data_IF_001507115576
#
_entry.id   IF_001507115576
#
_cell.length_a   1.000
_cell.length_b   1.000
_cell.length_c   1.000
_cell.angle_alpha   90.00
_cell.angle_beta   90.00
_cell.angle_gamma   90.00
#
_symmetry.space_group_name_H-M   'P 1'
#
loop_
_entity.id
_entity.type
_entity.pdbx_description
1 polymer ?
#
# COMPACT_ATOMS: atom_id res chain seq x y z
N UNK A 1 48.55 14.35 -54.68
CA UNK A 1 47.22 14.44 -54.66
C UNK A 1 47.18 13.84 -53.18
N UNK A 2 46.47 14.60 -51.86
CA UNK A 2 46.66 13.97 -50.65
C UNK A 2 44.74 14.01 -50.98
N UNK A 3 44.24 12.63 -50.52
CA UNK A 3 42.82 12.69 -50.57
C UNK A 3 42.58 12.76 -49.18
N UNK A 4 41.63 14.08 -48.43
CA UNK A 4 41.17 14.30 -47.15
C UNK A 4 40.04 12.95 -46.84
N UNK A 5 40.26 12.00 -45.79
CA UNK A 5 39.44 10.91 -45.52
C UNK A 5 38.42 11.45 -44.35
N UNK A 6 36.94 12.43 -44.22
CA UNK A 6 36.37 12.57 -43.55
C UNK A 6 35.73 10.96 -42.79
N UNK A 7 35.96 11.02 -41.67
CA UNK A 7 35.31 10.40 -40.57
C UNK A 7 34.43 10.96 -40.08
N UNK A 8 33.31 11.14 -40.64
CA UNK A 8 32.08 11.12 -39.63
C UNK A 8 31.52 10.31 -38.38
N UNK A 9 31.73 11.09 -37.55
CA UNK A 9 31.07 10.87 -36.22
C UNK A 9 30.02 11.22 -35.98
N UNK A 10 28.91 10.08 -36.18
CA UNK A 10 27.59 9.55 -35.79
C UNK A 10 27.28 9.82 -34.04
N UNK A 11 27.18 10.85 -33.45
CA UNK A 11 27.00 11.08 -32.36
C UNK A 11 25.39 10.18 -32.40
N UNK A 12 25.09 9.31 -31.65
CA UNK A 12 23.95 8.70 -30.64
C UNK A 12 23.60 9.43 -30.10
N UNK A 13 22.50 10.36 -30.19
CA UNK A 13 21.92 11.07 -29.02
C UNK A 13 20.90 9.53 -28.24
N UNK A 14 21.65 9.21 -27.41
CA UNK A 14 20.22 8.58 -26.33
C UNK A 14 19.22 9.38 -25.87
N UNK A 15 18.09 10.02 -26.21
CA UNK A 15 17.62 10.00 -25.57
C UNK A 15 17.04 9.56 -24.17
N UNK A 16 17.64 9.91 -23.29
CA UNK A 16 17.20 9.65 -22.30
C UNK A 16 15.66 9.55 -22.25
N UNK A 17 14.87 8.96 -22.26
CA UNK A 17 13.04 8.80 -21.37
C UNK A 17 13.43 8.96 -20.41
N UNK A 18 13.18 10.34 -19.91
CA UNK A 18 12.84 10.70 -18.28
C UNK A 18 11.68 10.32 -18.07
N UNK A 19 11.68 9.55 -17.10
CA UNK A 19 10.35 8.87 -16.60
C UNK A 19 9.38 10.16 -16.00
N UNK A 20 8.28 10.61 -16.76
CA UNK A 20 7.37 11.23 -16.41
C UNK A 20 6.71 11.13 -15.33
N UNK A 21 7.38 10.71 -13.30
CA UNK A 21 6.65 10.31 -11.95
C UNK A 21 7.94 11.48 -11.76
N UNK A 22 7.26 11.83 -10.24
CA UNK A 22 7.66 12.73 -9.42
C UNK A 22 8.19 11.26 -8.62
N UNK A 23 9.42 10.92 -8.88
CA UNK A 23 10.59 9.95 -8.44
C UNK A 23 10.99 10.10 -7.05
N UNK A 24 10.74 11.30 -6.49
CA UNK A 24 10.98 11.26 -5.14
C UNK A 24 10.00 11.23 -4.35
N UNK A 25 8.71 10.93 -4.53
CA UNK A 25 7.49 10.38 -3.81
C UNK A 25 7.63 8.61 -3.40
N UNK A 26 6.95 8.24 -2.21
CA UNK A 26 6.94 7.48 -2.12
C UNK A 26 8.47 6.39 -1.87
N UNK A 27 9.28 6.87 -1.21
CA UNK A 27 10.59 6.27 -1.26
C UNK A 27 10.39 5.15 0.23
N UNK A 28 9.28 5.37 1.10
CA UNK A 28 8.89 4.18 1.68
C UNK A 28 7.99 4.19 1.53
N UNK A 29 6.87 3.15 2.02
CA UNK A 29 5.40 2.75 1.84
C UNK A 29 4.60 3.98 2.03
N UNK A 30 3.74 4.00 1.08
CA UNK A 30 2.71 5.51 2.06
C UNK A 30 2.06 4.81 2.87
N UNK A 31 1.68 5.75 4.19
CA UNK A 31 0.71 5.58 5.52
C UNK A 31 -0.34 6.10 5.10
N UNK A 32 -1.02 5.87 5.59
CA UNK A 32 -2.47 7.00 5.71
C UNK A 32 -3.71 6.08 5.88
N UNK A 33 -5.07 6.80 5.47
CA UNK A 33 -6.07 6.36 5.87
C UNK A 33 -6.67 6.38 4.62
N UNK A 34 -7.60 5.57 3.92
CA UNK A 34 -8.64 5.80 2.83
C UNK A 34 -10.33 5.18 3.52
N UNK A 35 -11.41 5.66 2.79
CA UNK A 35 -12.35 6.10 3.35
C UNK A 35 -13.44 4.87 3.01
N UNK A 36 -12.84 3.54 2.00
CA UNK A 36 -14.04 2.70 1.21
C UNK A 36 -14.51 1.72 2.20
N UNK A 37 -13.53 1.09 3.11
CA UNK A 37 -14.07 0.10 3.66
C UNK A 37 -14.82 0.22 4.58
N UNK A 38 -15.04 1.10 5.14
CA UNK A 38 -15.34 1.14 6.70
C UNK A 38 -17.11 2.28 5.97
N UNK A 39 -16.40 3.08 5.38
CA UNK A 39 -17.85 4.04 4.74
C UNK A 39 -18.45 3.66 3.13
N UNK A 40 -17.94 3.35 2.49
CA UNK A 40 -18.31 2.92 1.01
C UNK A 40 -19.10 4.37 0.47
N UNK A 41 -19.76 4.68 -0.38
CA UNK A 41 -20.78 5.40 -0.68
C UNK A 41 -21.96 6.57 0.08
N UNK A 42 -22.16 5.45 1.02
CA UNK A 42 -23.29 5.96 2.17
C UNK A 42 -22.52 6.49 3.26
N UNK A 43 -21.51 6.57 3.77
CA UNK A 43 -21.12 6.81 4.91
C UNK A 43 -19.66 8.38 4.58
N UNK A 44 -19.43 8.54 3.43
CA UNK A 44 -18.77 9.50 3.25
C UNK A 44 -19.26 10.81 3.65
N UNK A 45 -18.99 11.59 3.89
CA UNK A 45 -19.09 13.06 3.73
C UNK A 45 -17.82 14.09 4.53
N UNK A 46 -17.72 15.27 4.20
CA UNK A 46 -17.15 16.24 4.22
C UNK A 46 -16.51 16.20 5.91
N UNK A 47 -18.08 15.96 7.01
CA UNK A 47 -17.43 15.83 8.63
C UNK A 47 -16.95 15.04 8.87
N UNK A 48 -17.63 14.10 8.24
CA UNK A 48 -16.60 12.44 8.30
C UNK A 48 -15.21 12.51 8.18
N UNK A 49 -15.11 13.04 7.06
CA UNK A 49 -13.52 13.05 6.39
C UNK A 49 -12.07 14.06 7.56
N UNK A 50 -13.29 15.02 7.83
CA UNK A 50 -12.79 16.02 8.90
C UNK A 50 -12.34 15.19 10.14
N UNK A 51 -13.19 14.74 10.91
CA UNK A 51 -13.10 13.87 12.04
C UNK A 51 -12.30 12.68 11.64
N UNK A 52 -11.63 11.80 10.84
CA UNK A 52 -10.51 10.83 10.30
C UNK A 52 -9.72 11.97 10.43
N UNK A 53 -9.37 13.03 9.84
CA UNK A 53 -8.02 13.51 9.82
C UNK A 53 -7.56 14.11 11.49
N UNK A 54 -8.81 14.86 12.02
CA UNK A 54 -8.73 14.91 13.23
C UNK A 54 -8.49 13.41 14.44
N UNK A 55 -8.99 12.83 14.19
CA UNK A 55 -8.65 11.09 15.13
C UNK A 55 -7.03 10.62 14.69
N UNK A 56 -6.75 10.99 13.61
CA UNK A 56 -5.25 10.20 13.01
C UNK A 56 -4.17 11.16 14.01
N UNK A 57 -4.35 12.66 14.07
CA UNK A 57 -3.81 13.28 15.03
C UNK A 57 -3.69 12.76 16.04
N UNK A 58 -5.02 12.55 16.58
CA UNK A 58 -5.28 12.58 18.08
C UNK A 58 -5.03 11.31 19.01
N UNK A 59 -5.06 10.21 17.80
CA UNK A 59 -4.36 8.95 18.38
C UNK A 59 -3.50 8.58 18.46
N UNK A 60 -2.46 9.08 18.24
CA UNK A 60 -1.28 9.20 17.37
C UNK A 60 -0.58 8.51 16.02
N UNK A 61 -1.67 8.22 15.46
CA UNK A 61 -0.91 7.62 13.79
C UNK A 61 -0.57 8.39 13.60
N UNK A 62 -0.48 9.84 13.09
CA UNK A 62 0.20 10.89 12.64
C UNK A 62 2.25 10.54 13.17
N UNK A 63 1.95 11.07 14.48
CA UNK A 63 3.34 10.71 14.93
C UNK A 63 3.96 9.47 14.82
N UNK A 64 3.25 7.99 14.78
CA UNK A 64 3.57 6.47 13.88
C UNK A 64 4.46 6.75 12.75
N UNK A 65 3.52 8.24 11.88
CA UNK A 65 3.92 7.95 10.28
C UNK A 65 2.60 8.52 9.54
N UNK A 66 1.40 7.92 9.93
CA UNK A 66 0.75 8.34 8.77
C UNK A 66 0.57 9.45 8.35
N UNK A 67 0.01 9.68 7.52
CA UNK A 67 -0.12 10.64 6.61
C UNK A 67 -0.82 11.77 5.30
N UNK A 68 -1.76 10.44 5.04
CA UNK A 68 -2.52 10.87 3.97
C UNK A 68 -3.96 10.24 4.77
N UNK A 69 -4.62 11.13 3.89
CA UNK A 69 -6.45 10.78 4.31
C UNK A 69 -6.64 10.91 2.95
N UNK A 70 -7.41 9.50 2.43
CA UNK A 70 -7.72 9.32 1.39
C UNK A 70 -9.04 9.21 1.19
N UNK A 71 -9.34 10.41 0.58
CA UNK A 71 -11.58 9.69 -0.30
C UNK A 71 -11.28 9.00 -1.48
N UNK A 72 -12.28 7.72 -1.36
CA UNK A 72 -12.20 7.05 -1.89
C UNK A 72 -13.67 7.36 -3.18
N UNK A 73 -14.29 6.34 -3.95
CA UNK A 73 -15.29 6.61 -4.41
C UNK A 73 -16.79 7.89 -4.40
N UNK A 74 -17.60 7.76 -5.09
CA UNK A 74 -18.39 8.52 -4.42
C UNK A 74 -18.53 10.11 -3.91
N UNK A 75 -17.26 10.35 -4.15
CA UNK A 75 -17.28 11.98 -4.11
C UNK A 75 -17.94 13.07 -5.40
N UNK A 76 -17.74 12.58 -6.08
CA UNK A 76 -18.14 13.26 -7.91
C UNK A 76 -19.85 12.57 -7.89
N UNK A 77 -20.29 13.55 -8.92
CA UNK A 77 -21.34 13.44 -8.67
C UNK A 77 -21.68 13.92 -10.46
N UNK A 78 -20.63 14.63 -11.14
CA UNK A 78 -21.04 14.79 -12.86
C UNK A 78 -20.17 15.95 -13.57
N UNK A 79 -20.22 16.04 -14.18
CA UNK A 79 -18.84 17.25 -14.92
C UNK A 79 -19.88 18.76 -15.24
N UNK A 80 -19.33 19.75 -15.21
CA UNK A 80 -19.92 20.74 -15.62
C UNK A 80 -20.02 20.97 -17.20
N UNK A 81 -20.61 22.28 -17.59
CA UNK A 81 -20.46 22.98 -19.21
C UNK A 81 -18.83 23.09 -19.80
N UNK A 82 -18.41 22.74 -19.10
CA UNK A 82 -16.72 22.97 -19.66
C UNK A 82 -16.08 21.90 -19.25
N UNK A 83 -16.46 20.74 -18.84
CA UNK A 83 -15.75 19.56 -18.01
C UNK A 83 -15.13 19.04 -17.28
N UNK A 84 -15.40 20.21 -16.45
CA UNK A 84 -14.36 19.75 -15.27
C UNK A 84 -15.71 18.90 -14.23
N UNK A 85 -14.35 18.11 -13.37
CA UNK A 85 -15.42 17.30 -12.37
C UNK A 85 -16.08 18.27 -11.49
N UNK A 86 -17.21 17.59 -10.78
CA UNK A 86 -18.10 18.34 -9.60
C UNK A 86 -18.55 17.29 -8.24
N UNK A 87 -18.08 17.58 -7.22
CA UNK A 87 -18.16 17.06 -5.78
C UNK A 87 -19.82 17.08 -5.74
N UNK A 88 -20.10 16.58 -4.82
CA UNK A 88 -21.69 15.83 -3.96
C UNK A 88 -21.52 17.30 -3.45
N UNK A 89 -22.05 18.41 -3.50
CA UNK A 89 -22.23 19.64 -2.35
C UNK A 89 -23.18 19.64 -1.74
N UNK A 90 -23.68 18.26 -1.32
CA UNK A 90 -24.73 17.48 -0.47
C UNK A 90 -23.54 17.04 0.54
N UNK A 91 -22.79 16.01 0.45
CA UNK A 91 -21.47 15.16 0.87
C UNK A 91 -20.14 16.51 1.50
N UNK A 92 -19.86 17.30 0.24
CA UNK A 92 -19.02 18.10 0.07
C UNK A 92 -19.59 19.33 -0.03
N UNK A 93 -19.67 20.31 0.78
CA UNK A 93 -20.35 21.49 0.72
C UNK A 93 -19.68 22.63 1.01
N UNK A 94 -18.84 22.47 1.59
CA UNK A 94 -17.39 23.37 1.65
C UNK A 94 -16.53 23.40 0.31
N UNK A 95 -16.82 21.92 -0.22
CA UNK A 95 -15.87 22.10 -1.69
C UNK A 95 -14.68 21.46 -1.01
N UNK A 96 -13.90 20.63 -2.90
CA UNK A 96 -12.50 19.82 -2.04
C UNK A 96 -11.39 20.28 -1.81
N UNK A 97 -11.24 21.39 -2.18
CA UNK A 97 -10.20 22.17 -1.83
C UNK A 97 -10.24 22.85 -0.34
N UNK A 98 -11.63 23.32 -0.12
CA UNK A 98 -11.49 23.73 1.21
C UNK A 98 -11.17 22.02 2.21
N UNK A 99 -11.18 21.44 1.75
CA UNK A 99 -11.39 20.01 2.75
C UNK A 99 -9.74 19.85 2.78
N UNK A 100 -9.09 20.00 1.53
CA UNK A 100 -7.38 19.49 1.17
C UNK A 100 -7.49 20.44 2.29
N UNK A 101 -7.03 22.29 2.02
CA UNK A 101 -6.50 23.01 3.32
C UNK A 101 -7.22 22.87 4.25
N UNK A 102 -8.34 22.24 5.13
CA UNK A 102 -8.24 21.39 6.17
C UNK A 102 -6.98 20.50 6.78
N UNK A 103 -7.38 19.73 6.30
CA UNK A 103 -6.04 18.21 5.59
C UNK A 103 -4.41 18.74 6.30
N UNK A 104 -4.50 19.33 5.16
CA UNK A 104 -3.11 20.25 5.11
C UNK A 104 -2.76 21.06 6.63
N UNK A 105 -3.98 21.75 7.20
CA UNK A 105 -3.67 22.50 8.66
C UNK A 105 -3.54 21.32 9.68
N UNK A 106 -3.54 20.31 9.30
CA UNK A 106 -3.30 19.43 10.73
C UNK A 106 -1.95 18.65 10.20
N UNK A 107 -1.19 19.14 9.27
CA UNK A 107 0.18 18.63 8.79
C UNK A 107 -0.19 17.14 8.45
N UNK A 108 -1.31 16.98 7.49
CA UNK A 108 -1.22 15.60 6.68
C UNK A 108 -1.20 15.64 4.90
N UNK A 109 -1.65 14.99 4.40
CA UNK A 109 -2.00 15.24 3.38
C UNK A 109 -3.28 14.76 2.51
N UNK A 110 -3.54 15.09 1.75
CA UNK A 110 -5.21 14.93 1.09
C UNK A 110 -4.87 14.11 -0.47
N UNK A 111 -5.75 13.06 -0.30
CA UNK A 111 -5.93 12.52 -1.52
C UNK A 111 -7.31 11.84 -2.06
N UNK A 112 -7.60 11.97 -3.04
CA UNK A 112 -8.69 11.59 -3.77
C UNK A 112 -8.69 10.44 -4.91
N UNK A 113 -9.76 10.04 -5.37
CA UNK A 113 -10.25 8.84 -6.39
C UNK A 113 -10.60 9.23 -7.13
N UNK A 114 -10.24 8.27 -8.53
CA UNK A 114 -10.99 8.12 -9.58
C UNK A 114 -11.22 6.75 -10.58
N UNK A 115 -11.01 6.26 -11.64
CA UNK A 115 -11.02 5.82 -12.19
C UNK A 115 -10.62 6.00 -13.78
N UNK A 116 -9.59 4.93 -14.52
CA UNK A 116 -9.67 4.61 -16.28
C UNK A 116 -10.25 4.44 -17.06
N UNK A 117 -11.72 4.13 -16.28
CA UNK A 117 -12.50 3.95 -17.41
C UNK A 117 -13.54 5.08 -17.88
N UNK A 118 -15.27 4.76 -18.40
CA UNK A 118 -15.80 5.84 -18.13
C UNK A 118 -16.72 6.15 -17.10
N UNK A 119 -16.74 5.66 -15.81
CA UNK A 119 -17.42 5.47 -14.91
C UNK A 119 -16.51 4.96 -13.79
N UNK A 120 -16.96 5.54 -12.47
CA UNK A 120 -16.28 4.72 -11.09
C UNK A 120 -16.65 3.19 -11.32
N UNK A 121 -16.71 2.60 -10.40
CA UNK A 121 -16.76 1.17 -9.68
C UNK A 121 -18.30 1.35 -9.16
N UNK A 122 -18.62 2.27 -8.55
CA UNK A 122 -19.86 3.19 -7.94
C UNK A 122 -20.61 3.68 -9.11
N UNK A 123 -20.24 3.52 -10.23
CA UNK A 123 -21.00 4.43 -11.50
C UNK A 123 -20.98 5.78 -11.40
N UNK A 124 -19.98 6.55 -11.04
CA UNK A 124 -19.84 8.03 -10.73
C UNK A 124 -18.71 8.56 -12.19
N UNK A 125 -18.79 9.52 -12.04
CA UNK A 125 -17.82 9.99 -13.69
C UNK A 125 -16.42 9.59 -13.44
N UNK A 126 -15.79 9.27 -14.00
CA UNK A 126 -14.21 8.86 -14.01
C UNK A 126 -13.90 9.93 -15.11
N UNK A 127 -12.08 9.30 -15.57
CA UNK A 127 -11.04 10.05 -15.48
C UNK A 127 -11.03 10.05 -17.24
N UNK A 128 -11.28 8.50 -17.76
CA UNK A 128 -11.30 8.40 -19.28
C UNK A 128 -11.84 9.65 -20.55
N UNK A 129 -10.95 10.17 -21.15
CA UNK A 129 -10.85 11.33 -21.99
C UNK A 129 -10.79 12.67 -21.36
N UNK A 130 -10.19 12.67 -20.10
CA UNK A 130 -10.27 13.92 -19.15
C UNK A 130 -9.26 14.28 -18.25
N UNK A 131 -8.62 13.20 -18.45
CA UNK A 131 -7.04 13.28 -17.19
C UNK A 131 -6.48 14.14 -17.78
N UNK A 132 -6.25 14.78 -18.27
CA UNK A 132 -5.27 15.89 -18.21
C UNK A 132 -6.24 17.45 -17.63
N UNK A 133 -7.48 17.39 -18.01
CA UNK A 133 -8.35 18.24 -17.17
C UNK A 133 -8.69 17.87 -15.53
N UNK A 134 -8.89 16.72 -15.73
CA UNK A 134 -8.86 16.52 -13.99
C UNK A 134 -7.75 16.34 -13.05
N UNK A 135 -6.44 16.16 -14.03
CA UNK A 135 -5.10 16.37 -13.03
C UNK A 135 -4.93 17.64 -12.78
N UNK A 136 -5.08 18.64 -13.77
CA UNK A 136 -4.94 19.98 -13.30
C UNK A 136 -5.91 20.57 -12.26
N UNK A 137 -7.09 20.01 -12.02
CA UNK A 137 -8.06 20.42 -11.21
C UNK A 137 -7.38 19.74 -9.85
N UNK A 138 -7.42 18.67 -9.69
CA UNK A 138 -6.56 18.12 -9.00
C UNK A 138 -5.38 18.52 -7.76
N UNK A 139 -4.66 18.77 -9.21
CA UNK A 139 -3.63 20.21 -8.68
C UNK A 139 -3.85 21.10 -8.03
N UNK A 140 -5.06 21.73 -8.87
CA UNK A 140 -5.22 23.58 -7.85
C UNK A 140 -6.20 22.99 -6.66
N UNK A 141 -7.14 21.89 -6.46
CA UNK A 141 -7.48 21.14 -5.22
C UNK A 141 -6.36 21.18 -4.12
N UNK A 142 -5.02 20.71 -4.47
CA UNK A 142 -4.49 20.61 -3.39
C UNK A 142 -3.97 19.10 -3.35
N UNK A 143 -4.09 18.26 -3.90
CA UNK A 143 -4.43 16.82 -3.81
C UNK A 143 -2.68 16.07 -3.74
N UNK A 144 -2.52 15.44 -2.86
CA UNK A 144 -1.55 14.44 -2.50
C UNK A 144 -0.68 13.18 -3.09
N UNK A 145 -2.07 12.74 -3.03
CA UNK A 145 -2.41 11.02 -3.70
C UNK A 145 -3.54 10.99 -4.47
N UNK A 146 -3.27 10.41 -5.60
CA UNK A 146 -4.50 9.85 -6.24
C UNK A 146 -4.35 8.33 -6.43
N UNK A 147 -5.88 7.48 -6.50
CA UNK A 147 -6.48 6.15 -6.43
C UNK A 147 -6.67 6.22 -7.80
N UNK A 148 -6.40 5.58 -8.76
CA UNK A 148 -6.98 5.68 -9.66
C UNK A 148 -7.32 3.65 -10.28
N UNK A 149 -8.70 3.72 -10.74
CA UNK A 149 -9.32 2.17 -10.67
C UNK A 149 -9.43 1.81 -12.30
N UNK A 150 -10.01 0.42 -12.18
CA UNK A 150 -9.80 0.02 -13.29
C UNK A 150 -11.44 -0.60 -14.28
N UNK A 151 -12.31 0.22 -13.07
CA UNK A 151 -13.92 -0.36 -13.31
C UNK A 151 -14.60 0.38 -14.79
N UNK A 152 -15.53 -0.17 -15.39
CA UNK A 152 -15.84 0.44 -16.41
C UNK A 152 -15.31 0.61 -17.82
N UNK A 153 -14.20 0.25 -18.24
CA UNK A 153 -13.19 0.31 -19.12
C UNK A 153 -13.84 -0.10 -20.43
N UNK A 154 -13.20 0.67 -21.61
CA UNK A 154 -13.26 0.45 -22.95
C UNK A 154 -13.35 -1.29 -22.84
N UNK A 155 -14.01 -2.16 -24.10
CA UNK A 155 -13.33 -3.40 -24.73
C UNK A 155 -12.13 -3.05 -25.18
N UNK A 156 -11.11 -3.71 -25.14
CA UNK A 156 -9.48 -3.82 -25.42
C UNK A 156 -8.91 -2.45 -24.93
N UNK A 157 -8.90 -2.13 -23.45
CA UNK A 157 -8.64 -0.38 -23.60
C UNK A 157 -7.26 -1.38 -22.74
N UNK A 158 -6.06 -0.48 -23.05
CA UNK A 158 -4.76 -1.10 -22.50
C UNK A 158 -4.70 -0.60 -21.17
N UNK A 159 -4.21 -1.11 -19.90
CA UNK A 159 -4.07 -0.77 -18.78
C UNK A 159 -2.79 -0.05 -18.86
N UNK A 160 -1.26 -0.37 -19.30
CA UNK A 160 -0.36 0.08 -19.64
C UNK A 160 -0.44 1.75 -20.58
N UNK A 161 -1.10 1.95 -21.21
CA UNK A 161 -1.28 2.71 -21.63
C UNK A 161 -2.41 3.98 -21.34
N UNK A 162 -3.46 3.50 -20.57
CA UNK A 162 -4.18 4.20 -19.71
C UNK A 162 -3.32 4.75 -18.52
N UNK A 163 -3.01 4.50 -17.69
CA UNK A 163 -2.29 4.98 -16.41
C UNK A 163 -1.26 5.42 -16.95
N UNK A 164 -0.34 5.28 -17.91
CA UNK A 164 0.28 6.25 -18.56
C UNK A 164 -0.01 7.65 -18.98
N UNK A 165 -1.01 7.78 -19.62
CA UNK A 165 -1.68 8.86 -20.09
C UNK A 165 -1.93 9.74 -18.64
N UNK A 166 -2.55 9.03 -17.32
CA UNK A 166 -3.15 9.83 -16.40
C UNK A 166 -1.37 10.13 -15.77
N UNK A 167 -0.44 9.53 -15.43
CA UNK A 167 1.26 10.07 -15.01
C UNK A 167 1.69 11.38 -15.58
N UNK A 168 1.16 10.84 -17.02
CA UNK A 168 2.05 12.18 -17.56
C UNK A 168 0.89 13.34 -17.29
N UNK A 169 -0.48 13.37 -17.40
CA UNK A 169 -1.49 14.41 -16.92
C UNK A 169 -0.66 15.31 -15.48
N UNK A 170 -0.87 14.22 -14.64
CA UNK A 170 -0.35 13.97 -13.13
C UNK A 170 0.79 15.44 -13.23
N UNK A 171 2.16 14.73 -13.64
CA UNK A 171 3.29 15.18 -14.10
C UNK A 171 3.29 16.69 -14.97
N UNK A 172 2.07 16.82 -15.60
CA UNK A 172 1.78 18.15 -16.24
C UNK A 172 1.42 19.02 -15.78
N UNK A 173 0.47 18.97 -14.84
CA UNK A 173 0.03 19.57 -13.88
C UNK A 173 1.26 20.15 -12.53
N UNK A 174 2.25 19.27 -12.56
CA UNK A 174 3.67 20.16 -12.47
C UNK A 174 3.10 20.10 -10.59
N UNK A 175 1.86 19.65 -10.13
CA UNK A 175 2.24 18.91 -8.35
C UNK A 175 2.28 18.03 -8.01
N UNK A 176 3.72 17.78 -7.45
CA UNK A 176 3.76 15.95 -6.63
C UNK A 176 2.49 15.38 -6.32
N UNK A 177 2.13 14.66 -6.90
CA UNK A 177 1.05 13.66 -6.81
C UNK A 177 1.31 12.09 -6.35
N UNK A 178 1.76 11.50 -5.21
CA UNK A 178 1.67 10.10 -5.62
C UNK A 178 0.87 9.75 -6.07
N UNK A 179 0.71 8.63 -6.93
CA UNK A 179 0.12 7.80 -7.83
C UNK A 179 0.06 6.41 -7.63
N UNK A 180 -1.36 5.96 -7.06
CA UNK A 180 -2.02 4.83 -7.12
C UNK A 180 -2.65 3.79 -8.18
N UNK A 181 -2.02 3.12 -8.75
CA UNK A 181 -3.04 2.31 -9.59
C UNK A 181 -3.74 0.96 -8.81
N UNK A 182 -4.96 0.66 -9.27
CA UNK A 182 -6.52 0.08 -8.49
C UNK A 182 -6.52 -0.70 -9.83
N UNK A 183 -6.03 -1.77 -10.55
CA UNK A 183 -6.56 -3.08 -11.23
C UNK A 183 -6.48 -4.42 -10.73
N UNK A 184 -6.15 -4.64 -9.71
CA UNK A 184 -6.78 -5.65 -9.25
C UNK A 184 -5.42 -6.43 -9.26
N UNK A 185 -4.40 -6.13 -9.69
CA UNK A 185 -3.20 -7.37 -10.12
C UNK A 185 -3.54 -7.86 -11.50
N UNK A 186 -4.83 -7.76 -12.10
CA UNK A 186 -5.17 -8.28 -13.35
C UNK A 186 -4.55 -7.86 -14.90
N UNK A 187 -4.43 -7.23 -14.83
CA UNK A 187 -3.25 -6.90 -16.44
C UNK A 187 -1.34 -6.80 -15.71
N UNK A 188 -1.11 -7.49 -14.45
CA UNK A 188 -0.07 -7.88 -13.80
C UNK A 188 0.96 -6.19 -13.34
N UNK A 189 0.59 -5.68 -13.41
CA UNK A 189 0.94 -4.04 -12.92
C UNK A 189 2.72 -4.24 -12.34
N UNK A 190 2.63 -5.20 -11.90
CA UNK A 190 4.22 -4.99 -11.09
C UNK A 190 5.19 -5.22 -12.08
N UNK A 191 4.77 -5.93 -13.38
CA UNK A 191 5.63 -6.09 -14.86
C UNK A 191 5.71 -5.08 -16.01
N UNK A 192 4.90 -3.87 -15.62
CA UNK A 192 5.44 -2.56 -16.33
C UNK A 192 4.98 -0.99 -15.20
N UNK A 193 4.33 -1.10 -14.72
CA UNK A 193 4.62 0.10 -13.55
C UNK A 193 5.34 0.62 -12.75
N UNK A 194 6.32 0.04 -12.62
CA UNK A 194 7.78 0.86 -12.02
C UNK A 194 7.83 2.47 -12.31
N UNK A 195 7.65 2.46 -13.95
CA UNK A 195 7.94 3.99 -14.19
C UNK A 195 6.50 4.54 -14.31
N UNK A 196 5.67 4.45 -14.13
CA UNK A 196 3.80 4.68 -14.07
C UNK A 196 3.26 5.49 -13.10
N UNK A 197 3.24 4.43 -12.06
CA UNK A 197 2.55 4.55 -10.44
C UNK A 197 3.76 4.37 -9.08
N UNK A 198 3.29 5.14 -8.25
CA UNK A 198 4.08 5.01 -7.08
C UNK A 198 3.94 3.62 -6.22
N UNK A 199 2.43 3.07 -6.58
CA UNK A 199 2.02 1.84 -5.69
C UNK A 199 1.21 1.38 -6.89
N UNK A 200 1.15 -0.15 -6.57
CA UNK A 200 -0.27 -0.74 -7.37
C UNK A 200 -0.19 -1.81 -6.64
N UNK A 201 -1.96 -1.93 -6.75
CA UNK A 201 -2.83 -3.12 -6.07
C UNK A 201 -2.65 -4.41 -6.84
N UNK A 202 -1.75 -5.26 -6.15
CA UNK A 202 -1.61 -6.40 -6.83
C UNK A 202 -2.56 -7.50 -6.51
N UNK A 203 -3.29 -7.52 -6.06
CA UNK A 203 -4.49 -8.07 -5.58
C UNK A 203 -6.09 -7.32 -5.87
N UNK A 204 -6.78 -8.65 -5.85
CA UNK A 204 -8.56 -8.00 -5.60
C UNK A 204 -8.51 -7.71 -4.27
N UNK A 205 -9.82 -7.20 -4.09
CA UNK A 205 -10.46 -6.35 -2.57
C UNK A 205 -10.18 -7.15 -1.58
N UNK A 206 -9.69 -7.00 -0.43
CA UNK A 206 -9.19 -7.00 0.82
C UNK A 206 -11.03 -6.93 1.26
N UNK A 207 -11.16 -7.78 2.74
CA UNK A 207 -12.26 -7.41 3.64
C UNK A 207 -11.58 -7.87 5.27
N UNK A 208 -12.81 -7.54 5.96
CA UNK A 208 -12.00 -8.20 7.58
C UNK A 208 -12.22 -9.77 7.72
N UNK A 209 -11.70 -10.49 7.04
CA UNK A 209 -12.00 -12.17 6.85
C UNK A 209 -10.25 -12.42 6.87
N UNK A 210 -10.19 -13.50 7.87
CA UNK A 210 -8.80 -14.11 8.23
C UNK A 210 -8.08 -14.90 7.08
N UNK A 211 -9.05 -15.58 6.36
CA UNK A 211 -8.68 -16.92 4.89
C UNK A 211 -9.95 -17.01 4.03
N UNK A 212 -9.72 -16.93 2.83
CA UNK A 212 -11.33 -17.55 1.85
C UNK A 212 -10.46 -18.76 1.46
N UNK A 213 -11.47 -19.90 1.33
CA UNK A 213 -10.79 -20.51 0.43
C UNK A 213 -10.12 -20.36 -0.64
N UNK A 214 -9.27 -21.44 -1.20
CA UNK A 214 -8.66 -21.16 -2.69
C UNK A 214 -9.39 -21.74 -3.37
N UNK A 215 -9.20 -21.20 -5.44
CA UNK A 215 -9.57 -21.48 -6.08
C UNK A 215 -9.78 -22.91 -6.32
N UNK A 216 -10.63 -23.06 -7.38
CA UNK A 216 -10.89 -24.53 -7.53
C UNK A 216 -9.35 -25.60 -7.85
N UNK A 217 -8.54 -24.75 -8.64
CA UNK A 217 -7.43 -25.09 -9.57
C UNK A 217 -6.52 -24.97 -8.38
N UNK A 218 -6.37 -24.67 -6.77
CA UNK A 218 -5.29 -24.68 -5.69
C UNK A 218 -5.01 -23.14 -5.50
N UNK A 219 -5.04 -22.28 -6.52
CA UNK A 219 -4.60 -21.10 -6.43
C UNK A 219 -4.97 -20.10 -5.52
N UNK A 220 -4.30 -19.19 -4.83
CA UNK A 220 -4.75 -18.44 -3.74
C UNK A 220 -6.14 -17.17 -4.58
N UNK A 221 -6.65 -17.19 -3.92
CA UNK A 221 -7.94 -16.31 -3.94
C UNK A 221 -7.84 -15.09 -2.63
N UNK A 222 -7.78 -13.85 -3.40
CA UNK A 222 -8.33 -12.25 -3.11
C UNK A 222 -9.44 -12.46 -2.03
N UNK A 223 -9.66 -11.71 -1.22
CA UNK A 223 -10.75 -11.30 -0.28
C UNK A 223 -10.76 -11.20 1.03
N UNK A 224 -9.35 -11.92 1.53
CA UNK A 224 -9.04 -11.77 3.15
C UNK A 224 -7.32 -11.73 3.20
N UNK A 225 -7.24 -11.56 4.84
CA UNK A 225 -5.72 -11.63 5.08
C UNK A 225 -4.86 -12.38 4.42
N UNK A 226 -4.90 -13.95 4.68
CA UNK A 226 -3.92 -14.73 3.99
C UNK A 226 -4.04 -14.85 2.21
N UNK A 227 -5.27 -14.91 1.87
CA UNK A 227 -5.14 -14.88 0.22
C UNK A 227 -4.27 -13.73 -0.50
N UNK A 228 -5.00 -12.14 0.12
CA UNK A 228 -4.20 -11.17 -0.50
C UNK A 228 -2.52 -11.61 -0.17
N UNK A 229 -2.38 -11.75 1.06
CA UNK A 229 -0.69 -12.16 1.10
C UNK A 229 -0.07 -13.46 0.26
N UNK A 230 -0.97 -14.85 0.28
CA UNK A 230 -0.30 -15.76 -0.76
C UNK A 230 -0.07 -15.04 -2.21
N UNK A 231 -0.91 -13.78 -2.23
CA UNK A 231 -0.64 -13.15 -3.65
C UNK A 231 0.38 -13.07 -4.33
N UNK A 232 0.89 -12.22 -3.17
CA UNK A 232 2.41 -11.58 -2.92
C UNK A 232 3.56 -11.67 -3.42
N UNK A 233 3.31 -13.64 -3.02
CA UNK A 233 4.72 -14.56 -3.21
C UNK A 233 5.28 -14.89 -4.47
N UNK A 234 6.38 -14.52 -4.82
CA UNK A 234 6.99 -14.45 -5.54
C UNK A 234 6.72 -13.33 -6.52
N UNK A 235 6.51 -11.74 -5.88
CA UNK A 235 6.26 -10.89 -6.45
C UNK A 235 7.50 -9.43 -5.64
N UNK A 236 7.96 -9.88 -4.68
CA UNK A 236 9.14 -9.55 -3.99
C UNK A 236 10.64 -8.58 -4.88
N UNK A 237 10.46 -9.03 -5.99
CA UNK A 237 11.36 -8.66 -6.61
C UNK A 237 10.95 -7.07 -7.32
N UNK A 238 9.68 -6.82 -7.43
CA UNK A 238 9.42 -6.02 -8.03
C UNK A 238 9.07 -4.53 -6.97
N UNK A 239 8.64 -4.65 -6.03
CA UNK A 239 8.74 -3.07 -4.91
C UNK A 239 9.93 -3.11 -4.50
N UNK A 240 10.07 -1.61 -4.54
CA UNK A 240 11.13 -0.69 -3.98
C UNK A 240 11.24 0.78 -3.94
N UNK A 241 12.17 1.59 -3.70
CA UNK A 241 12.14 2.51 -2.97
C UNK A 241 11.50 3.53 -4.55
N UNK A 242 10.20 4.43 -4.18
CA UNK A 242 9.05 4.52 -5.08
C UNK A 242 8.20 4.06 -5.97
N UNK A 243 8.30 2.75 -5.81
CA UNK A 243 7.45 1.75 -6.33
C UNK A 243 6.76 0.90 -5.49
N UNK A 244 5.63 0.49 -4.97
CA UNK A 244 5.75 -0.92 -4.11
C UNK A 244 4.00 -1.90 -5.08
N UNK A 245 4.40 -3.10 -4.35
CA UNK A 245 3.09 -3.90 -4.05
C UNK A 245 1.93 -3.53 -3.32
N UNK A 246 0.75 -3.28 -3.52
CA UNK A 246 -0.15 -2.94 -2.61
C UNK A 246 -1.33 -4.50 -2.47
N UNK A 247 -0.73 -5.19 -1.46
CA UNK A 247 -2.37 -6.12 -1.27
C UNK A 247 -3.33 -5.87 -0.75
N UNK A 248 -3.67 -4.56 -0.78
CA UNK A 248 -4.87 -3.64 -0.29
C UNK A 248 -4.78 -3.09 1.24
N UNK A 249 -5.47 -2.49 1.53
CA UNK A 249 -5.81 -1.79 3.05
C UNK A 249 -5.56 -2.19 4.12
N UNK A 250 -5.45 -2.09 5.07
CA UNK A 250 -5.52 -2.74 6.60
C UNK A 250 -6.98 -3.17 6.76
N UNK A 251 -7.17 -4.02 7.42
CA UNK A 251 -8.64 -4.19 8.19
C UNK A 251 -8.31 -4.32 9.94
N UNK A 252 -7.45 -3.73 10.18
CA UNK A 252 -7.45 -3.84 11.44
C UNK A 252 -8.06 -2.89 12.07
N UNK A 253 -9.43 -3.44 13.03
CA UNK A 253 -9.86 -2.54 13.95
C UNK A 253 -11.36 -2.69 13.04
N UNK A 254 -11.30 -3.05 11.74
CA UNK A 254 -13.12 -3.73 11.51
C UNK A 254 -13.35 -4.74 12.32
N UNK A 255 -14.79 -4.98 12.06
CA UNK A 255 -15.50 -6.18 12.34
C UNK A 255 -15.17 -7.85 11.45
N UNK A 256 -14.80 -8.90 12.18
CA UNK A 256 -14.62 -9.96 11.26
C UNK A 256 -12.88 -10.75 11.67
N UNK A 257 -11.83 -9.84 12.35
CA UNK A 257 -10.72 -10.17 13.01
C UNK A 257 -10.60 -9.90 14.14
N UNK A 258 -10.40 -11.52 14.43
CA UNK A 258 -9.64 -10.89 16.73
C UNK A 258 -8.42 -10.19 16.62
N UNK A 259 -8.21 -10.21 17.48
CA UNK A 259 -6.82 -9.22 18.04
C UNK A 259 -5.39 -10.00 17.56
N UNK A 260 -5.57 -11.41 17.51
CA UNK A 260 -4.16 -11.62 17.09
C UNK A 260 -4.12 -12.02 15.64
N UNK A 261 -5.47 -12.16 14.92
CA UNK A 261 -5.44 -11.80 13.29
C UNK A 261 -5.39 -10.57 13.28
N UNK A 262 -5.43 -9.55 13.50
CA UNK A 262 -5.18 -8.20 13.59
C UNK A 262 -3.68 -7.87 13.63
N UNK A 263 -2.98 -8.84 14.27
CA UNK A 263 -1.66 -8.68 14.98
C UNK A 263 -1.01 -8.84 13.87
N UNK A 264 -1.43 -10.04 13.18
CA UNK A 264 -0.66 -11.08 12.35
C UNK A 264 -0.96 -10.24 11.02
N UNK A 265 -1.98 -9.76 10.78
CA UNK A 265 -2.17 -9.17 9.57
C UNK A 265 -1.57 -7.75 9.25
N UNK A 266 -1.29 -6.86 10.33
CA UNK A 266 -0.36 -6.13 10.50
C UNK A 266 1.05 -6.28 10.06
N UNK A 267 1.31 -7.08 10.89
CA UNK A 267 2.87 -7.77 10.69
C UNK A 267 3.32 -8.20 9.32
N UNK A 268 2.07 -9.42 8.60
CA UNK A 268 2.53 -9.41 7.68
C UNK A 268 2.70 -8.58 6.52
N UNK A 269 1.89 -7.35 6.02
CA UNK A 269 1.88 -5.89 5.94
C UNK A 269 3.63 -5.29 5.95
N UNK A 270 3.77 -5.08 7.00
CA UNK A 270 4.97 -4.60 7.24
C UNK A 270 6.12 -5.40 7.03
N UNK A 271 6.03 -6.78 7.03
CA UNK A 271 6.94 -7.67 5.87
C UNK A 271 6.70 -7.65 4.72
N UNK A 272 6.28 -7.25 4.33
CA UNK A 272 5.67 -7.18 2.84
C UNK A 272 6.34 -5.74 2.52
N UNK A 273 6.73 -4.96 3.04
CA UNK A 273 6.97 -3.35 3.00
C UNK A 273 5.48 -2.23 2.07
N UNK A 274 4.42 -3.02 2.28
CA UNK A 274 2.78 -2.64 1.79
C UNK A 274 2.90 -1.54 2.13
N UNK A 275 1.79 -0.77 1.27
CA UNK A 275 1.34 0.27 1.74
C UNK A 275 0.52 0.49 3.21
N UNK A 276 0.32 0.96 4.14
CA UNK A 276 -0.30 1.02 5.72
C UNK A 276 -1.26 1.97 5.39
N UNK A 277 -2.29 1.43 4.81
CA UNK A 277 -3.40 2.72 4.76
C UNK A 277 -4.54 1.72 5.16
N UNK A 278 -4.91 2.09 7.14
CA UNK A 278 -5.61 1.78 7.18
C UNK A 278 -7.75 2.20 6.77
N UNK A 279 -8.50 1.14 7.23
CA UNK A 279 -9.63 1.09 6.59
C UNK A 279 -10.79 1.16 7.29
N UNK A 280 -10.25 1.42 8.73
CA UNK A 280 -11.48 1.91 9.11
C UNK A 280 -11.83 2.58 10.39
N UNK A 281 -12.87 3.05 11.28
CA UNK A 281 -13.50 4.25 11.68
C UNK A 281 -12.24 4.18 12.44
N UNK A 282 -11.20 5.57 12.50
CA UNK A 282 -9.99 6.28 13.41
C UNK A 282 -10.82 6.94 14.60
N UNK A 283 -12.31 7.00 15.09
CA UNK A 283 -12.63 7.86 16.22
C UNK A 283 -12.85 7.32 17.17
N UNK A 284 -12.95 5.98 16.94
CA UNK A 284 -13.57 5.12 17.94
C UNK A 284 -12.46 3.61 18.16
N UNK A 285 -11.18 4.14 18.17
CA UNK A 285 -10.36 2.52 17.86
C UNK A 285 -10.24 2.16 19.61
N UNK A 286 -10.52 0.66 19.83
CA UNK A 286 -9.96 0.37 20.32
C UNK A 286 -8.57 -0.38 20.92
N UNK A 287 -8.14 0.24 22.75
CA UNK A 287 -6.51 0.40 22.81
C UNK A 287 -5.68 -0.54 22.13
N UNK A 288 -6.59 -2.10 21.87
CA UNK A 288 -5.27 -3.27 21.23
C UNK A 288 -5.49 -2.72 19.49
N UNK A 289 -6.09 -2.09 18.98
CA UNK A 289 -6.39 -1.38 17.19
C UNK A 289 -5.36 -0.24 17.48
N UNK A 290 -5.32 0.69 18.52
CA UNK A 290 -4.36 1.65 18.34
C UNK A 290 -3.10 1.16 18.61
N UNK A 291 -3.09 0.05 19.19
CA UNK A 291 -1.54 -0.07 19.62
C UNK A 291 -0.83 -1.13 18.23
N UNK A 292 -1.96 -1.46 18.00
CA UNK A 292 -1.54 -2.61 16.62
C UNK A 292 -1.19 -1.35 15.44
N UNK A 293 -1.84 -0.88 15.19
CA UNK A 293 -1.56 0.70 13.82
C UNK A 293 -0.44 1.28 14.34
N UNK A 294 -0.30 1.82 15.69
CA UNK A 294 0.77 2.33 16.36
C UNK A 294 1.89 1.85 16.47
N UNK A 295 2.36 0.83 16.41
CA UNK A 295 3.56 0.03 16.95
C UNK A 295 4.75 0.18 15.91
N UNK A 296 5.94 1.02 16.93
CA UNK A 296 7.04 1.99 16.31
C UNK A 296 7.74 0.78 15.52
N UNK A 297 7.83 -0.55 15.99
CA UNK A 297 8.75 -1.66 15.67
C UNK A 297 8.92 -2.11 14.28
N UNK A 298 7.29 -2.61 14.41
CA UNK A 298 6.66 -3.17 13.08
C UNK A 298 6.90 -1.97 12.27
N UNK A 299 6.52 -1.11 12.09
CA UNK A 299 6.45 0.25 11.04
C UNK A 299 7.71 0.49 10.83
N UNK A 300 8.91 0.60 12.16
CA UNK A 300 10.32 0.88 11.62
C UNK A 300 10.70 -0.44 10.61
N UNK A 301 9.98 -1.86 10.62
CA UNK A 301 10.68 -3.02 9.61
C UNK A 301 9.71 -2.53 8.12
N UNK A 302 8.44 -1.96 8.33
CA UNK A 302 7.44 -1.43 7.33
C UNK A 302 8.49 -0.15 6.14
N UNK A 303 9.31 0.67 7.26
CA UNK A 303 9.61 1.96 6.16
C UNK A 303 11.30 1.90 6.21
N UNK A 304 11.66 0.70 6.06
CA UNK A 304 13.07 0.61 5.96
C UNK A 304 13.68 0.92 4.64
N UNK A 305 14.30 1.72 4.58
CA UNK A 305 15.05 2.30 3.39
C UNK A 305 16.19 1.58 3.00
N UNK A 306 16.67 0.58 2.95
CA UNK A 306 16.35 -0.55 2.11
C UNK A 306 14.82 -0.74 0.87
N UNK A 307 13.83 -0.88 1.56
CA UNK A 307 13.36 -1.04 0.52
C UNK A 307 12.86 -2.19 0.45
N UNK A 308 13.56 -3.49 0.71
CA UNK A 308 13.05 -4.51 0.52
C UNK A 308 11.53 -5.02 0.80
N UNK A 309 10.59 -5.54 -0.20
CA UNK A 309 9.81 -6.60 0.52
C UNK A 309 10.16 -7.87 0.92
N UNK A 310 9.74 -8.64 2.19
CA UNK A 310 10.13 -10.10 2.65
C UNK A 310 9.47 -10.87 2.13
N UNK A 311 9.64 -12.07 2.02
CA UNK A 311 9.89 -13.40 1.25
C UNK A 311 9.64 -14.33 2.22
N UNK A 312 8.41 -15.27 1.99
CA UNK A 312 8.51 -16.69 2.34
C UNK A 312 9.27 -17.58 2.37
N UNK A 313 10.25 -17.87 3.17
CA UNK A 313 11.51 -19.02 3.35
C UNK A 313 10.85 -20.79 3.46
N UNK A 314 9.51 -20.50 4.43
CA UNK A 314 8.79 -21.87 4.43
C UNK A 314 7.75 -21.70 5.08
N UNK A 315 6.61 -22.71 4.63
CA UNK A 315 5.35 -23.33 4.50
C UNK A 315 5.44 -24.99 4.82
N UNK A 316 5.42 -24.98 6.21
CA UNK A 316 5.29 -26.72 6.95
C UNK A 316 4.41 -26.92 8.07
N UNK A 317 2.96 -27.33 7.96
CA UNK A 317 2.15 -27.85 8.75
C UNK A 317 1.36 -26.58 9.34
N UNK A 318 0.85 -25.52 8.72
CA UNK A 318 0.41 -24.50 8.70
C UNK A 318 1.65 -23.66 9.86
N UNK A 319 2.64 -23.38 9.95
CA UNK A 319 3.63 -22.90 10.30
C UNK A 319 4.27 -21.86 9.03
N UNK A 320 4.48 -21.13 8.95
CA UNK A 320 4.97 -20.09 7.73
C UNK A 320 6.03 -18.85 8.29
N UNK A 321 7.25 -19.07 8.03
CA UNK A 321 8.12 -18.13 8.06
C UNK A 321 8.55 -17.22 7.03
N UNK A 322 8.53 -15.96 7.55
CA UNK A 322 9.25 -14.55 6.42
C UNK A 322 10.49 -14.37 6.76
N UNK A 323 11.59 -13.78 5.94
CA UNK A 323 12.06 -12.91 6.40
C UNK A 323 12.32 -11.93 5.15
N UNK A 324 12.99 -11.05 6.00
CA UNK A 324 13.00 -9.27 5.25
C UNK A 324 14.43 -8.93 5.19
N UNK A 325 15.51 -8.85 4.75
CA UNK A 325 16.69 -7.81 4.30
C UNK A 325 16.47 -6.79 5.21
N UNK A 326 17.16 -5.84 6.00
CA UNK A 326 17.20 -4.71 6.82
C UNK A 326 18.28 -3.60 6.49
N UNK A 327 18.06 -2.57 6.27
CA UNK A 327 19.68 -1.67 6.07
C UNK A 327 20.38 -2.05 7.30
N UNK A 328 21.76 -2.06 6.95
CA UNK A 328 22.33 -1.91 7.94
C UNK A 328 22.74 -3.61 8.22
N UNK A 329 22.48 -4.45 7.63
CA UNK A 329 22.45 -5.58 7.58
C UNK A 329 21.35 -6.71 8.54
N UNK A 330 21.26 -6.13 9.26
CA UNK A 330 19.99 -6.80 10.25
C UNK A 330 18.90 -7.63 9.24
N UNK A 331 17.73 -8.62 9.85
CA UNK A 331 17.09 -8.92 9.66
C UNK A 331 15.79 -9.09 9.70
N UNK A 332 14.58 -8.71 9.24
CA UNK A 332 13.36 -8.95 10.21
C UNK A 332 13.05 -10.40 10.14
N UNK A 333 12.78 -11.59 10.89
CA UNK A 333 11.70 -12.89 10.63
C UNK A 333 10.76 -12.57 11.34
N UNK A 334 9.65 -13.53 10.67
CA UNK A 334 8.25 -13.28 10.88
C UNK A 334 7.78 -14.88 11.13
N UNK A 335 7.44 -15.02 11.97
CA UNK A 335 6.69 -17.03 12.45
C UNK A 335 5.03 -16.75 12.69
N UNK A 336 4.60 -17.05 11.55
CA UNK A 336 2.94 -17.13 11.58
C UNK A 336 2.05 -18.39 11.34
N UNK A 337 1.70 -18.64 12.42
CA UNK A 337 0.71 -19.66 12.67
C UNK A 337 -0.45 -19.54 12.09
N UNK A 338 -0.76 -20.07 10.89
CA UNK A 338 -1.39 -19.65 9.93
C UNK A 338 -2.84 -20.63 10.24
N UNK A 339 -2.58 -21.52 10.93
CA UNK A 339 -3.53 -22.69 11.44
C UNK A 339 -4.73 -22.44 12.68
N UNK A 340 -5.48 -23.57 12.86
CA UNK A 340 -6.24 -23.20 14.02
C UNK A 340 -5.57 -23.99 15.53
N UNK A 341 -4.74 -25.14 15.47
CA UNK A 341 -4.34 -25.63 16.53
C UNK A 341 -3.12 -24.86 16.83
N UNK A 342 -2.64 -25.09 18.16
CA UNK A 342 -0.95 -24.19 18.43
C UNK A 342 0.08 -25.04 18.40
N UNK A 343 0.65 -24.23 17.67
CA UNK A 343 2.19 -25.07 17.09
C UNK A 343 3.78 -24.72 18.92
N UNK A 344 4.02 -25.58 18.22
CA UNK A 344 5.15 -25.23 19.14
C UNK A 344 6.47 -25.19 18.56
N UNK A 345 7.43 -24.24 18.41
CA UNK A 345 8.54 -24.15 18.06
C UNK A 345 9.49 -24.55 18.33
N UNK A 346 10.78 -25.46 17.79
CA UNK A 346 11.65 -25.75 18.29
C UNK A 346 12.92 -26.03 17.25
N UNK A 347 13.43 -25.00 16.27
CA UNK A 347 14.15 -25.03 14.95
C UNK A 347 15.70 -24.89 15.42
N UNK A 348 16.32 -24.74 14.71
CA UNK A 348 17.34 -24.23 14.30
C UNK A 348 17.34 -22.99 12.97
N UNK A 349 18.20 -21.87 13.47
CA UNK A 349 18.21 -20.91 12.29
C UNK A 349 18.43 -21.08 11.20
N UNK A 350 19.85 -22.05 10.98
CA UNK A 350 20.17 -22.51 9.81
C UNK A 350 19.29 -22.90 8.97
N UNK A 351 18.06 -23.35 9.86
CA UNK A 351 17.12 -24.03 9.00
C UNK A 351 16.48 -23.33 7.68
N UNK A 352 16.64 -21.43 8.14
CA UNK A 352 15.77 -20.94 7.13
C UNK A 352 17.12 -20.01 6.69
N UNK A 353 17.70 -20.54 6.66
CA UNK A 353 19.00 -19.48 6.19
C UNK A 353 19.60 -18.77 6.59
N UNK A 354 19.75 -18.03 8.21
CA UNK A 354 20.09 -17.20 9.33
C UNK A 354 20.83 -18.26 9.78
N UNK A 355 22.35 -16.99 10.00
CA UNK A 355 23.13 -17.39 10.63
C UNK A 355 23.40 -17.16 11.66
N UNK A 356 24.51 -17.50 12.57
CA UNK A 356 24.97 -17.65 14.38
C UNK A 356 25.05 -15.78 14.24
N UNK A 357 25.22 -15.71 15.72
CA UNK A 357 25.51 -14.64 16.24
C UNK A 357 24.91 -13.14 16.46
N UNK A 358 23.70 -13.30 15.52
CA UNK A 358 22.76 -12.06 16.01
C UNK A 358 22.20 -12.22 17.26
N UNK A 359 21.56 -10.96 17.90
CA UNK A 359 21.23 -10.22 19.12
C UNK A 359 19.86 -10.46 18.46
N UNK A 360 18.84 -10.87 19.25
CA UNK A 360 16.99 -11.12 18.71
C UNK A 360 16.16 -10.51 19.46
N UNK A 361 15.33 -8.98 18.64
CA UNK A 361 14.47 -8.77 19.34
C UNK A 361 13.04 -8.73 19.43
N UNK A 362 12.10 -9.41 20.39
CA UNK A 362 10.95 -9.43 20.01
C UNK A 362 10.49 -8.02 19.89
N UNK A 363 9.57 -8.03 18.64
CA UNK A 363 9.26 -6.63 18.08
C UNK A 363 7.77 -5.97 18.53
N UNK A 364 7.05 -7.19 18.85
CA UNK A 364 5.63 -6.98 19.46
C UNK A 364 5.78 -6.88 20.94
N UNK A 365 7.27 -7.46 21.71
CA UNK A 365 7.39 -7.64 23.31
C UNK A 365 8.05 -6.20 23.36
N UNK A 366 8.74 -5.86 22.18
CA UNK A 366 9.84 -4.51 22.46
C UNK A 366 11.05 -5.01 23.74
N UNK A 367 11.43 -6.22 23.45
CA UNK A 367 12.63 -6.83 24.41
C UNK A 367 13.39 -7.71 23.50
N UNK A 368 14.98 -7.59 24.09
CA UNK A 368 15.36 -8.49 23.86
C UNK A 368 15.22 -10.02 23.97
N UNK A 369 15.08 -11.10 23.13
CA UNK A 369 14.92 -12.36 24.07
C UNK A 369 16.27 -13.69 23.98
N UNK A 370 17.46 -13.22 22.99
CA UNK A 370 18.51 -14.19 22.81
C UNK A 370 19.13 -14.00 22.07
N UNK A 371 19.75 -14.96 21.41
CA UNK A 371 20.89 -14.31 19.95
C UNK A 371 20.25 -15.55 19.18
N UNK A 372 20.77 -15.91 18.21
CA UNK A 372 20.76 -17.21 16.97
C UNK A 372 21.64 -18.19 17.01
N UNK A 373 22.47 -18.11 18.43
CA UNK A 373 23.92 -19.21 18.34
C UNK A 373 22.80 -20.55 18.75
N UNK A 374 21.86 -20.15 19.47
CA UNK A 374 20.82 -21.03 19.82
C UNK A 374 19.93 -21.51 19.34
N UNK A 375 19.20 -22.54 19.19
CA UNK A 375 18.11 -23.39 19.01
C UNK A 375 16.80 -22.31 19.37
N UNK A 376 15.62 -21.80 18.55
CA UNK A 376 14.59 -21.09 18.85
C UNK A 376 13.80 -21.79 19.10
N UNK A 377 12.88 -21.31 20.59
CA UNK A 377 12.33 -22.33 21.25
C UNK A 377 11.27 -21.15 21.56
N UNK A 378 9.48 -21.66 21.13
CA UNK A 378 8.51 -20.70 21.61
C UNK A 378 6.77 -21.86 21.27
N UNK A 379 5.83 -20.43 21.37
CA UNK A 379 4.63 -21.02 21.16
C UNK A 379 3.93 -20.06 20.46
N UNK A 380 3.10 -20.71 19.48
CA UNK A 380 2.05 -19.54 18.84
C UNK A 380 0.90 -20.13 18.99
N UNK A 381 0.34 -19.42 19.43
CA UNK A 381 -1.16 -20.08 19.52
C UNK A 381 -2.13 -20.28 18.18
N UNK A 382 -3.49 -20.11 17.86
CA UNK A 382 -4.23 -19.97 16.98
C UNK A 382 -4.16 -18.43 16.06
N UNK A 383 -3.32 -18.74 14.87
CA UNK A 383 -3.35 -17.44 14.27
C UNK A 383 -2.52 -16.36 14.80
N UNK A 384 -1.80 -16.41 15.44
CA UNK A 384 -1.04 -16.24 16.38
C UNK A 384 0.45 -15.64 15.53
N UNK A 385 1.14 -14.49 15.38
CA UNK A 385 2.47 -14.18 15.06
C UNK A 385 3.35 -13.73 15.78
N UNK A 386 4.87 -14.19 15.72
CA UNK A 386 5.90 -13.54 16.53
C UNK A 386 6.72 -12.56 15.33
N UNK A 387 7.17 -11.47 15.75
CA UNK A 387 7.86 -10.71 14.55
C UNK A 387 9.14 -10.42 15.48
N UNK A 388 10.34 -10.88 14.93
CA UNK A 388 11.92 -10.51 15.40
C UNK A 388 12.60 -9.51 14.74
N UNK A 389 13.74 -8.99 15.24
CA UNK A 389 14.45 -8.35 14.57
C UNK A 389 15.85 -9.07 14.63
N UNK A 390 16.50 -9.52 13.96
CA UNK A 390 18.09 -10.24 13.81
C UNK A 390 18.99 -8.61 13.60
N UNK A 391 19.86 -9.02 14.91
CA UNK A 391 20.96 -7.45 14.43
C UNK A 391 22.42 -8.18 14.93
N UNK A 392 22.90 -7.53 14.30
CA UNK A 392 24.93 -7.62 14.14
C UNK A 392 25.16 -7.38 15.97
#
# INVERSE_FOLDING_TARGET
>A
MFRAVLVGISGFLTLASNAQKFESLAQTPPMGWNSWNKFACDGINEKVIREMADAMVASGMQQAGYRYIVIDDCWQVGRDSAGNIIADAVKFPGGIRALADYIHSKGLKFGIYTCAGTKTCAGRPASLGYEYQDARQYAAWGVDYLKEDWCNTLKGQNAPASYTLMRDALYKAGRPIVFSLCEWGSNKPWSWAEDVGHLWRSTGDISAVWNTPANPDGSPRSGSVLGNMDLENGLEQYAGPGHWNDPDMLEVGNEGLSVDESRAHFSLWCMLAAPLIAGNDLRNMSDDTRAILTNKNLIAIDQDPLGRQGYRVSMKEGLEVFVKPLQGGDTAVCLLNRGDQEKQLDFAWKEYGIGSGHSIKDLWKDRQTGTTDTRFRGTLGRHQVIVLRLSN
#
